data_IF_750274017730
#
_entry.id   IF_750274017730
#
_cell.length_a   1.000
_cell.length_b   1.000
_cell.length_c   1.000
_cell.angle_alpha   90.00
_cell.angle_beta   90.00
_cell.angle_gamma   90.00
#
_symmetry.space_group_name_H-M   'P 1'
#
loop_
_entity.id
_entity.type
_entity.pdbx_description
1 polymer ?
#
# COMPACT_ATOMS: atom_id res chain seq x y z
N UNK A 1 8.06 -9.65 16.27
CA UNK A 1 7.27 -8.74 14.90
C UNK A 1 7.96 -9.69 14.05
N UNK A 2 6.98 -11.05 13.16
CA UNK A 2 6.95 -11.63 12.49
C UNK A 2 6.41 -10.99 11.22
N UNK A 3 7.48 -10.68 10.05
CA UNK A 3 6.58 -10.63 8.47
C UNK A 3 5.81 -11.23 8.08
N UNK A 4 4.47 -11.02 7.94
CA UNK A 4 3.47 -11.79 7.13
C UNK A 4 3.32 -10.91 5.72
N UNK A 5 3.43 -12.35 4.61
CA UNK A 5 2.72 -11.69 3.47
C UNK A 5 1.36 -11.03 3.47
N UNK A 6 1.50 -9.76 2.53
CA UNK A 6 0.44 -8.69 2.64
C UNK A 6 -0.70 -9.21 1.99
N UNK A 7 -1.88 -8.72 2.28
CA UNK A 7 -3.27 -9.22 1.02
C UNK A 7 -3.25 -8.49 -0.28
N UNK A 8 -3.72 -8.36 -1.20
CA UNK A 8 -3.89 -8.00 -2.58
C UNK A 8 -4.57 -6.33 -2.25
N UNK A 9 -5.45 -6.43 -1.23
CA UNK A 9 -6.03 -5.11 -0.76
C UNK A 9 -5.09 -3.87 -0.17
N UNK A 10 -3.99 -4.60 0.88
CA UNK A 10 -3.14 -3.97 1.50
C UNK A 10 -2.47 -3.17 0.27
N UNK A 11 -1.92 -3.86 -0.80
CA UNK A 11 -0.95 -3.50 -1.84
C UNK A 11 -1.54 -2.44 -2.91
N UNK A 12 -2.87 -3.04 -3.48
CA UNK A 12 -3.38 -1.63 -3.64
C UNK A 12 -3.85 -0.29 -3.06
N UNK A 13 -4.13 -0.78 -2.13
CA UNK A 13 -3.88 0.83 -1.43
C UNK A 13 -3.07 1.75 -0.97
N UNK A 14 -2.00 0.48 -0.84
CA UNK A 14 -0.56 1.29 -0.36
C UNK A 14 0.28 1.79 -1.77
N UNK A 15 -0.51 1.41 -3.03
CA UNK A 15 -0.06 2.12 -4.65
C UNK A 15 -0.55 3.51 -4.19
N UNK A 16 -2.18 3.55 -4.07
CA UNK A 16 -3.29 4.38 -4.49
C UNK A 16 -3.06 5.76 -3.55
N UNK A 17 -2.63 5.13 -2.59
CA UNK A 17 -1.82 6.63 -1.45
C UNK A 17 -1.01 7.19 -1.74
N UNK A 18 -0.05 5.84 -2.56
CA UNK A 18 1.43 6.86 -2.43
C UNK A 18 1.36 7.63 -4.06
N UNK A 19 0.40 7.20 -5.15
CA UNK A 19 0.05 7.84 -6.19
C UNK A 19 -0.56 9.51 -5.53
N UNK A 20 -1.29 9.39 -4.93
CA UNK A 20 -2.10 10.52 -4.12
C UNK A 20 -1.56 11.56 -3.29
N UNK A 21 0.20 11.00 -2.48
CA UNK A 21 0.77 11.50 -1.87
C UNK A 21 1.79 12.19 -2.83
N UNK A 22 2.07 11.62 -4.02
CA UNK A 22 3.18 12.31 -4.67
C UNK A 22 2.41 12.94 -5.92
N UNK A 23 1.21 12.98 -5.96
CA UNK A 23 0.62 14.07 -7.16
C UNK A 23 0.26 15.60 -6.20
N UNK A 24 0.28 15.72 -4.72
CA UNK A 24 0.04 17.03 -4.12
C UNK A 24 1.78 17.68 -3.68
#
# INVERSE_FOLDING_TARGET
>A
MQWTTPSYTDLRFGFEITMYIANR
#
